data_IF_613993825671
#
_entry.id   IF_613993825671
#
_cell.length_a   1.000
_cell.length_b   1.000
_cell.length_c   1.000
_cell.angle_alpha   90.00
_cell.angle_beta   90.00
_cell.angle_gamma   90.00
#
_symmetry.space_group_name_H-M   'P 1'
#
loop_
_entity.id
_entity.type
_entity.pdbx_description
1 polymer ?
#
# COMPACT_ATOMS: atom_id res chain seq x y z
N UNK A 1 8.82 16.62 -18.16
CA UNK A 1 8.87 17.00 -17.01
C UNK A 1 9.80 16.50 -16.20
N UNK A 2 10.78 17.53 -16.06
CA UNK A 2 11.76 17.38 -14.68
C UNK A 2 10.77 17.59 -13.42
N UNK A 3 10.88 16.87 -12.25
CA UNK A 3 9.89 17.24 -11.22
C UNK A 3 10.73 17.46 -9.81
N UNK A 4 10.89 18.84 -9.79
CA UNK A 4 11.03 18.87 -8.40
C UNK A 4 11.23 17.96 -7.30
N UNK A 5 12.01 17.95 -6.17
CA UNK A 5 11.90 17.06 -5.12
C UNK A 5 10.34 16.96 -4.64
N UNK A 6 9.79 18.07 -4.50
CA UNK A 6 8.97 18.79 -3.13
C UNK A 6 7.35 17.32 -4.50
N UNK A 7 7.55 17.49 -5.74
CA UNK A 7 6.55 17.13 -6.27
C UNK A 7 6.76 15.68 -6.29
N UNK A 8 8.09 14.95 -6.53
CA UNK A 8 8.53 13.58 -6.64
C UNK A 8 7.54 12.94 -4.82
N UNK A 9 7.91 13.51 -3.96
CA UNK A 9 7.88 13.47 -2.70
C UNK A 9 6.01 13.17 -2.53
N UNK A 10 5.51 14.25 -3.18
CA UNK A 10 4.16 13.67 -3.36
C UNK A 10 3.50 12.76 -3.96
N UNK A 11 4.08 12.29 -5.26
CA UNK A 11 3.39 11.51 -6.23
C UNK A 11 3.84 9.92 -5.45
N UNK A 12 5.18 9.63 -5.04
CA UNK A 12 5.70 9.03 -4.52
C UNK A 12 5.30 8.67 -2.94
N UNK A 13 4.23 9.22 -2.29
CA UNK A 13 3.95 9.25 -1.19
C UNK A 13 3.18 7.85 -0.86
N UNK A 14 4.17 6.71 0.64
CA UNK A 14 4.39 5.44 0.29
C UNK A 14 4.57 5.11 1.94
N UNK A 15 4.05 3.55 1.80
CA UNK A 15 4.09 2.63 3.03
C UNK A 15 5.68 2.58 2.70
N UNK A 16 6.52 2.07 4.37
CA UNK A 16 8.14 1.13 4.09
C UNK A 16 7.64 0.04 5.23
N UNK A 17 7.87 -0.91 5.03
CA UNK A 17 8.20 -1.66 5.91
C UNK A 17 9.35 -2.84 6.04
N UNK A 18 10.24 -3.12 7.12
CA UNK A 18 11.08 -4.12 7.24
C UNK A 18 10.80 -5.35 7.27
N UNK A 19 11.43 -6.13 6.37
CA UNK A 19 11.66 -7.34 7.25
C UNK A 19 11.89 -7.53 8.19
N UNK A 20 11.21 -8.53 9.74
CA UNK A 20 11.55 -8.48 11.00
C UNK A 20 12.95 -8.77 11.51
N UNK A 21 13.63 -9.70 10.26
CA UNK A 21 15.74 -10.06 10.65
C UNK A 21 16.22 -8.16 10.04
N UNK A 22 15.30 -6.96 10.07
CA UNK A 22 15.82 -6.17 9.28
C UNK A 22 16.90 -6.35 7.74
N UNK A 23 16.93 -7.53 7.10
CA UNK A 23 17.90 -7.99 6.21
C UNK A 23 17.04 -7.45 4.77
N UNK A 24 15.90 -6.62 4.67
CA UNK A 24 15.34 -6.22 3.82
C UNK A 24 14.50 -5.41 4.30
N UNK A 25 13.68 -4.44 3.46
CA UNK A 25 12.20 -3.80 3.27
C UNK A 25 12.00 -3.39 1.87
N UNK A 26 10.51 -3.53 2.18
CA UNK A 26 9.54 -3.30 1.07
C UNK A 26 9.21 -2.05 0.97
N UNK A 27 9.22 -1.05 0.07
CA UNK A 27 8.20 0.36 0.02
C UNK A 27 7.22 0.16 -0.79
N UNK A 28 5.85 0.83 -1.09
CA UNK A 28 5.02 0.77 -2.16
C UNK A 28 4.39 1.89 -1.66
N UNK A 29 3.98 2.69 -3.18
CA UNK A 29 3.38 3.71 -3.21
C UNK A 29 1.68 4.12 -2.62
N UNK A 30 1.09 5.00 -2.64
CA UNK A 30 -0.29 4.84 -2.86
C UNK A 30 -1.05 5.02 -3.66
N UNK A 31 -0.14 6.13 -4.76
CA UNK A 31 -0.52 6.42 -5.98
C UNK A 31 -0.43 5.99 -7.28
N UNK A 32 0.17 4.76 -6.99
CA UNK A 32 0.53 3.90 -8.45
C UNK A 32 0.63 2.59 -7.59
N UNK A 33 1.38 1.53 -8.68
CA UNK A 33 1.47 0.36 -8.34
C UNK A 33 2.99 0.24 -7.71
N UNK A 34 3.72 1.13 -7.85
CA UNK A 34 4.68 1.11 -7.10
C UNK A 34 5.05 0.36 -6.20
N UNK A 35 6.07 -1.14 -6.26
CA UNK A 35 6.18 -1.70 -5.42
C UNK A 35 7.50 -1.94 -5.68
N UNK A 36 8.32 -2.04 -4.36
CA UNK A 36 10.33 -2.13 -4.55
C UNK A 36 10.62 -3.19 -3.33
N UNK A 37 11.22 -4.03 -3.76
CA UNK A 37 11.68 -4.84 -2.44
C UNK A 37 13.29 -4.68 -2.61
N UNK A 38 13.85 -4.72 -1.29
CA UNK A 38 15.23 -4.04 -1.31
C UNK A 38 15.96 -5.10 -0.19
N UNK A 39 16.94 -5.39 -0.72
CA UNK A 39 18.10 -6.05 0.47
C UNK A 39 19.29 -4.67 0.98
N UNK A 40 19.44 -5.41 2.18
CA UNK A 40 20.65 -4.10 2.93
C UNK A 40 21.79 -5.38 2.91
N UNK A 41 22.75 -4.97 1.82
CA UNK A 41 23.87 -6.49 2.11
C UNK A 41 25.03 -4.88 2.45
N UNK A 42 26.12 -5.51 3.51
CA UNK A 42 26.97 -4.96 4.31
C UNK A 42 26.90 -3.24 4.23
N UNK A 43 26.30 -2.46 4.58
CA UNK A 43 25.84 -0.93 4.66
C UNK A 43 25.62 -0.50 2.90
N UNK A 44 25.05 -1.40 1.92
CA UNK A 44 24.73 -1.36 0.74
C UNK A 44 23.23 -1.95 0.50
N UNK A 45 22.59 -1.15 -0.34
CA UNK A 45 21.35 -1.39 -0.73
C UNK A 45 21.28 -2.00 -2.20
N UNK A 46 20.46 -3.24 -2.00
CA UNK A 46 20.64 -3.83 -3.19
C UNK A 46 19.08 -3.83 -3.84
N UNK A 47 18.51 -3.27 -4.82
CA UNK A 47 17.29 -3.40 -5.21
C UNK A 47 17.19 -5.06 -5.64
N UNK A 48 16.32 -5.87 -5.31
CA UNK A 48 15.72 -7.19 -5.49
C UNK A 48 14.40 -7.30 -6.73
N UNK A 49 13.20 -6.48 -6.50
CA UNK A 49 12.56 -6.32 -7.57
C UNK A 49 11.98 -4.45 -7.79
N UNK A 50 11.59 -4.32 -8.87
CA UNK A 50 10.78 -2.86 -8.84
C UNK A 50 9.23 -3.39 -9.63
N UNK A 51 7.88 -3.49 -8.94
CA UNK A 51 7.07 -3.42 -9.37
C UNK A 51 6.72 -2.08 -10.05
N UNK A 52 6.28 -1.55 -11.46
CA UNK A 52 5.55 -0.22 -11.71
C UNK A 52 5.16 -0.45 -13.08
N UNK A 53 3.64 -0.61 -12.66
CA UNK A 53 3.08 -0.95 -14.42
C UNK A 53 2.38 0.43 -14.52
N UNK A 54 1.78 1.50 -14.13
CA UNK A 54 1.56 3.38 -14.57
C UNK A 54 1.90 3.97 -13.46
N UNK A 55 2.20 5.23 -13.95
CA UNK A 55 2.33 6.21 -13.07
C UNK A 55 1.17 7.20 -12.15
N UNK A 56 1.26 7.56 -11.57
CA UNK A 56 0.66 8.44 -10.77
C UNK A 56 -0.05 9.90 -11.72
N UNK A 57 -0.79 9.78 -12.22
CA UNK A 57 -1.69 10.71 -12.89
C UNK A 57 -1.99 12.16 -11.88
N UNK A 58 -1.07 13.45 -12.72
CA UNK A 58 -1.40 14.68 -11.82
C UNK A 58 -1.27 15.37 -12.78
N UNK A 59 -1.84 16.63 -11.92
CA UNK A 59 -1.47 18.13 -12.98
C UNK A 59 -0.84 19.24 -12.03
N UNK A 60 0.09 20.55 -13.00
CA UNK A 60 1.23 20.91 -11.93
C UNK A 60 0.01 21.86 -12.04
N UNK A 61 -0.10 22.19 -10.29
CA UNK A 61 -0.51 23.54 -10.42
C UNK A 61 0.21 24.68 -9.67
N UNK A 62 1.71 24.54 -9.62
CA UNK A 62 2.47 25.75 -9.56
C UNK A 62 4.09 24.89 -9.36
N UNK A 63 5.10 25.66 -9.30
CA UNK A 63 6.18 25.21 -9.33
C UNK A 63 6.72 23.93 -8.34
N UNK A 64 6.28 24.11 -7.00
CA UNK A 64 5.81 23.39 -5.93
C UNK A 64 4.61 22.87 -5.23
N UNK A 65 3.52 22.83 -6.42
CA UNK A 65 2.21 22.32 -5.56
C UNK A 65 1.71 21.58 -7.05
N UNK A 66 1.57 20.07 -6.93
CA UNK A 66 0.51 19.26 -7.81
C UNK A 66 -0.46 18.91 -7.07
N UNK A 67 -1.67 18.88 -8.22
CA UNK A 67 -2.77 17.85 -7.70
C UNK A 67 -3.07 16.48 -8.49
N UNK A 68 -3.51 15.84 -7.77
CA UNK A 68 -3.57 14.02 -8.20
C UNK A 68 -4.72 14.44 -8.84
N UNK A 69 -4.73 13.77 -10.42
CA UNK A 69 -6.10 13.52 -10.97
C UNK A 69 -7.10 12.76 -10.06
N UNK A 70 -8.41 13.27 -10.20
CA UNK A 70 -9.63 12.40 -10.22
C UNK A 70 -9.47 10.55 -10.69
N UNK A 71 -9.03 10.58 -11.61
CA UNK A 71 -9.33 9.38 -12.48
C UNK A 71 -7.54 8.64 -12.14
N UNK A 72 -6.97 8.95 -11.14
CA UNK A 72 -5.99 8.48 -10.65
C UNK A 72 -6.25 7.13 -10.18
N UNK A 73 -5.50 6.14 -10.23
CA UNK A 73 -5.67 5.06 -9.43
C UNK A 73 -5.27 4.82 -8.21
N UNK A 74 -5.56 4.69 -7.22
CA UNK A 74 -4.53 4.52 -5.67
C UNK A 74 -4.43 3.31 -5.78
N UNK A 75 -2.79 3.20 -5.55
CA UNK A 75 -1.84 1.89 -5.52
C UNK A 75 -2.11 1.00 -3.98
N UNK A 76 -0.80 0.94 -3.41
CA UNK A 76 -0.91 0.12 -2.30
C UNK A 76 -0.88 1.10 -1.00
N UNK A 77 -1.94 0.97 -0.28
CA UNK A 77 -2.30 2.02 0.88
C UNK A 77 -2.02 1.28 2.11
N UNK A 78 -1.46 0.13 2.29
CA UNK A 78 -1.02 -0.29 3.87
C UNK A 78 -0.14 -1.43 3.50
N UNK A 79 1.04 -1.56 4.21
CA UNK A 79 1.56 -3.04 4.54
C UNK A 79 1.79 -3.84 5.31
N UNK A 80 2.03 -4.72 5.63
CA UNK A 80 2.32 -5.89 6.81
C UNK A 80 3.36 -6.66 6.42
N UNK A 81 4.50 -7.02 7.17
CA UNK A 81 5.28 -7.80 7.08
C UNK A 81 5.74 -8.65 8.20
N UNK A 82 6.41 -10.09 7.30
CA UNK A 82 6.75 -10.84 8.35
C UNK A 82 7.79 -11.84 8.02
N UNK A 83 8.49 -12.77 8.66
CA UNK A 83 9.55 -13.40 8.27
C UNK A 83 9.50 -14.07 6.68
N UNK A 84 8.47 -14.28 6.45
CA UNK A 84 8.06 -14.88 5.14
C UNK A 84 7.79 -14.39 3.82
N UNK A 85 6.90 -13.26 4.27
CA UNK A 85 5.61 -12.72 3.90
C UNK A 85 5.49 -10.97 3.54
N UNK A 86 5.63 -10.44 2.64
CA UNK A 86 4.95 -9.17 2.73
C UNK A 86 3.24 -9.12 2.44
N UNK A 87 2.52 -8.58 2.89
CA UNK A 87 1.21 -8.97 2.96
C UNK A 87 0.88 -6.93 2.49
N UNK A 88 0.32 -6.69 1.33
CA UNK A 88 0.56 -5.26 0.68
C UNK A 88 -1.63 -5.43 -0.10
N UNK A 89 -1.86 -4.13 1.12
CA UNK A 89 -3.25 -4.06 0.65
C UNK A 89 -3.14 -2.81 -0.63
N UNK A 90 -3.98 -3.17 -1.28
CA UNK A 90 -4.00 -3.13 -3.07
C UNK A 90 -5.32 -2.22 -2.89
N UNK A 91 -5.78 -0.74 -3.34
CA UNK A 91 -6.42 -0.26 -3.56
C UNK A 91 -7.55 -0.16 -5.09
N UNK A 92 -6.77 -0.25 -6.32
CA UNK A 92 -7.11 -0.41 -7.52
C UNK A 92 -8.13 0.43 -7.56
N UNK A 93 -8.63 1.50 -6.92
CA UNK A 93 -9.36 2.21 -7.08
C UNK A 93 -9.14 4.09 -7.70
N UNK A 94 -10.17 4.37 -8.49
CA UNK A 94 -10.06 5.97 -8.52
C UNK A 94 -11.36 6.91 -7.75
N UNK A 95 -11.20 8.15 -7.85
CA UNK A 95 -12.13 8.99 -7.35
C UNK A 95 -13.69 8.99 -8.29
N UNK A 96 -12.92 9.15 -9.29
CA UNK A 96 -13.94 9.48 -10.58
C UNK A 96 -14.89 7.76 -10.28
N UNK A 97 -14.46 6.76 -10.36
CA UNK A 97 -15.04 5.29 -10.07
C UNK A 97 -15.74 5.10 -8.63
N UNK A 98 -14.84 5.51 -7.73
CA UNK A 98 -15.26 4.92 -6.11
C UNK A 98 -15.73 6.48 -5.26
N UNK A 99 -15.38 7.09 -5.84
CA UNK A 99 -15.59 8.66 -5.01
C UNK A 99 -14.92 8.45 -3.77
N UNK A 100 -15.86 8.49 -2.52
CA UNK A 100 -14.71 8.79 -1.03
C UNK A 100 -14.31 7.13 -0.85
N UNK A 101 -14.54 5.93 -1.21
CA UNK A 101 -13.89 5.09 -0.93
C UNK A 101 -12.75 4.33 -1.73
N UNK A 102 -12.39 5.47 -2.57
CA UNK A 102 -11.29 5.39 -3.38
C UNK A 102 -9.76 5.14 -2.62
N UNK A 103 -10.07 5.61 -1.26
CA UNK A 103 -8.93 4.97 -0.38
C UNK A 103 -9.08 4.01 0.75
N UNK A 104 -10.40 2.83 0.07
CA UNK A 104 -10.28 1.52 1.04
C UNK A 104 -9.92 0.55 -0.18
N UNK A 105 -9.48 -0.79 0.65
CA UNK A 105 -9.49 -1.89 -0.21
C UNK A 105 -9.56 -3.48 0.82
N UNK A 106 -10.27 -4.18 0.02
CA UNK A 106 -10.64 -5.82 0.38
C UNK A 106 -9.68 -6.15 -0.19
N UNK A 107 -8.38 -6.01 -1.13
CA UNK A 107 -7.60 -6.75 -1.61
C UNK A 107 -6.24 -6.75 -0.90
N UNK A 108 -5.98 -7.90 -0.48
CA UNK A 108 -4.62 -8.31 0.13
C UNK A 108 -3.77 -9.14 -0.60
N UNK A 109 -2.69 -8.40 -1.23
CA UNK A 109 -1.12 -9.56 -2.38
C UNK A 109 -0.46 -9.91 -0.91
N UNK A 110 -0.47 -10.90 -1.30
CA UNK A 110 0.71 -11.93 -0.37
C UNK A 110 1.81 -12.38 -1.79
N UNK A 111 3.56 -11.35 -1.05
CA UNK A 111 4.29 -11.79 -1.72
C UNK A 111 5.13 -12.24 -1.03
N UNK A 112 6.37 -13.22 -1.45
CA UNK A 112 7.42 -13.25 -1.05
C UNK A 112 8.62 -12.64 -0.91
N UNK A 113 9.76 -12.63 0.07
CA UNK A 113 10.77 -11.47 -0.17
C UNK A 113 11.83 -11.56 -1.51
N UNK A 114 11.30 -12.21 -2.32
CA UNK A 114 12.03 -12.58 -3.56
C UNK A 114 11.07 -11.84 -4.79
N UNK A 115 9.87 -11.36 -4.00
CA UNK A 115 8.82 -10.77 -4.74
C UNK A 115 7.68 -11.34 -5.96
N UNK A 116 8.23 -12.89 -5.72
CA UNK A 116 7.16 -13.64 -6.20
C UNK A 116 5.31 -13.62 -5.54
N UNK A 117 4.20 -13.45 -6.22
CA UNK A 117 2.83 -13.45 -5.70
C UNK A 117 2.45 -14.84 -5.30
N UNK A 118 2.17 -14.64 -4.02
CA UNK A 118 2.04 -16.56 -3.32
C UNK A 118 0.19 -16.44 -3.32
N UNK A 119 -0.61 -15.59 -2.46
CA UNK A 119 -1.57 -15.58 -3.09
C UNK A 119 -2.67 -13.95 -2.97
N UNK A 120 -3.50 -14.26 -3.48
CA UNK A 120 -4.54 -13.05 -2.86
C UNK A 120 -5.68 -13.16 -1.99
N UNK A 121 -5.92 -12.90 -0.96
CA UNK A 121 -6.81 -12.36 0.22
C UNK A 121 -7.95 -11.17 -0.53
N UNK A 122 -9.16 -11.77 0.45
CA UNK A 122 -10.09 -10.79 -0.59
C UNK A 122 -11.02 -10.86 1.48
N UNK A 123 -10.75 -9.47 1.90
CA UNK A 123 -11.89 -9.34 2.97
C UNK A 123 -12.97 -8.93 3.04
N UNK A 124 -13.72 -9.32 3.63
CA UNK A 124 -14.89 -9.51 3.82
C UNK A 124 -15.62 -7.73 3.92
N UNK A 125 -14.50 -7.00 4.39
CA UNK A 125 -14.98 -5.21 4.54
C UNK A 125 -13.88 -4.62 4.01
N UNK A 126 -14.10 -3.11 3.47
CA UNK A 126 -13.08 -2.50 3.28
C UNK A 126 -12.58 -2.15 4.24
N UNK A 127 -11.11 -1.91 4.13
CA UNK A 127 -9.78 -2.07 5.03
C UNK A 127 -9.44 -0.35 4.46
N UNK A 128 -8.68 0.05 5.47
CA UNK A 128 -8.01 1.44 5.49
C UNK A 128 -6.28 1.11 5.75
N UNK A 129 -6.39 0.16 6.81
CA UNK A 129 -4.32 -0.70 7.11
C UNK A 129 -4.80 -1.65 7.55
N UNK A 130 -3.86 -2.59 7.78
CA UNK A 130 -3.55 -3.99 8.02
C UNK A 130 -2.45 -4.11 8.76
N UNK A 131 -2.46 -5.23 9.72
CA UNK A 131 -1.55 -5.68 10.46
C UNK A 131 -1.81 -7.34 10.48
N UNK A 132 -0.41 -7.54 11.02
CA UNK A 132 -0.72 -9.58 10.56
C UNK A 132 0.05 -9.76 11.96
N UNK A 133 -0.67 -10.80 12.47
CA UNK A 133 0.09 -11.94 13.08
C UNK A 133 0.12 -13.14 13.25
N UNK A 134 1.26 -13.66 12.66
CA UNK A 134 1.49 -14.73 11.91
C UNK A 134 1.49 -15.88 13.04
N UNK A 135 1.72 -15.78 14.48
CA UNK A 135 1.77 -16.64 15.43
C UNK A 135 0.18 -17.17 15.51
N UNK A 136 -0.55 -16.25 15.49
CA UNK A 136 -2.17 -16.49 16.37
C UNK A 136 -2.83 -15.97 14.77
N UNK A 137 -2.27 -16.51 13.74
CA UNK A 137 -2.56 -16.90 12.88
C UNK A 137 -4.22 -15.64 11.91
N UNK A 138 -3.63 -14.56 12.68
CA UNK A 138 -4.44 -13.36 12.69
C UNK A 138 -4.48 -12.23 12.06
N UNK A 139 -5.38 -11.45 11.17
CA UNK A 139 -4.98 -10.41 10.46
C UNK A 139 -6.54 -8.97 11.24
N UNK A 140 -5.43 -7.96 10.96
CA UNK A 140 -6.10 -6.97 12.12
C UNK A 140 -6.18 -5.71 10.64
N UNK A 141 -7.42 -5.02 11.08
CA UNK A 141 -7.79 -3.95 9.88
C UNK A 141 -8.82 -3.21 10.78
N UNK A 142 -8.49 -1.66 10.33
CA UNK A 142 -9.07 -0.68 10.21
C UNK A 142 -10.41 -0.29 9.59
N UNK A 143 -11.17 -0.21 9.61
CA UNK A 143 -12.36 -0.22 9.01
C UNK A 143 -13.20 1.34 8.87
N UNK A 144 -13.53 1.96 8.01
CA UNK A 144 -14.41 2.86 8.47
C UNK A 144 -16.06 2.51 8.16
N UNK A 145 -16.98 3.29 8.52
CA UNK A 145 -18.02 3.35 8.08
C UNK A 145 -18.54 4.59 8.35
N UNK A 146 -19.01 5.26 6.81
CA UNK A 146 -19.21 6.69 7.01
C UNK A 146 -20.52 6.68 6.59
N UNK A 147 -21.31 7.61 7.56
CA UNK A 147 -22.42 8.01 7.30
C UNK A 147 -22.75 9.33 7.26
N UNK A 148 -24.25 10.06 7.02
CA UNK A 148 -24.20 11.26 6.12
C UNK A 148 -23.30 12.67 7.42
N UNK A 149 -23.13 12.17 8.86
CA UNK A 149 -23.14 13.12 9.49
C UNK A 149 -21.96 12.37 10.76
N UNK A 150 -21.87 11.31 10.48
CA UNK A 150 -20.81 10.04 11.75
C UNK A 150 -20.08 9.25 10.78
N UNK A 151 -18.39 9.09 11.76
CA UNK A 151 -17.89 8.54 11.07
C UNK A 151 -17.31 7.11 11.99
N UNK A 152 -17.46 6.27 12.24
CA UNK A 152 -17.31 4.77 12.79
C UNK A 152 -15.61 4.29 12.90
N UNK A 153 -15.06 4.20 13.49
CA UNK A 153 -13.97 3.25 13.44
C UNK A 153 -14.04 2.38 14.08
N UNK A 154 -14.00 1.14 13.51
CA UNK A 154 -13.97 -0.51 13.43
C UNK A 154 -12.92 -0.84 13.69
N UNK A 155 -11.82 -1.65 14.62
CA UNK A 155 -11.06 -2.52 14.52
C UNK A 155 -11.62 -3.99 14.20
N UNK A 156 -11.23 -4.63 12.93
CA UNK A 156 -11.46 -5.97 12.35
C UNK A 156 -10.62 -7.01 12.69
N UNK A 157 -11.07 -8.27 13.42
CA UNK A 157 -10.16 -9.42 13.34
C UNK A 157 -10.92 -10.90 12.79
N UNK A 158 -9.86 -10.99 11.73
CA UNK A 158 -10.11 -12.11 10.81
C UNK A 158 -8.94 -13.20 11.71
N UNK A 159 -9.41 -14.38 12.31
CA UNK A 159 -9.33 -15.62 12.50
C UNK A 159 -8.68 -16.82 11.65
N UNK A 160 -7.69 -17.49 11.54
CA UNK A 160 -7.49 -18.50 11.27
C UNK A 160 -7.02 -18.09 9.82
N UNK A 161 -7.08 -17.13 8.98
CA UNK A 161 -7.04 -17.16 7.84
C UNK A 161 -5.22 -17.06 6.89
N UNK A 162 -4.34 -17.16 7.64
CA UNK A 162 -3.32 -17.06 7.37
C UNK A 162 -2.42 -18.11 6.73
#
# INVERSE_FOLDING_TARGET
VELNPISKFLLFQGDIMMKPDNAKFVYASTRCDLLKIVAIENNSLKEIITLNTYFPKFKKESDDNIAILKENVNGFISLATTDNYIYALYSGRSEIQDSATHYFSQYIYVIDWNGKLIKKMILDKDAWQICIDEKSKRIYTIHYEMEEYDTTVQLLVYDDVL
#
